data_IF_992650049516
#
_entry.id   IF_992650049516
#
_cell.length_a   1.000
_cell.length_b   1.000
_cell.length_c   1.000
_cell.angle_alpha   90.00
_cell.angle_beta   90.00
_cell.angle_gamma   90.00
#
_symmetry.space_group_name_H-M   'P 1'
#
loop_
_entity.id
_entity.type
_entity.pdbx_description
1 polymer ?
#
# COMPACT_ATOMS: atom_id res chain seq x y z
N UNK A 1 31.52 -44.32 -1.12
CA UNK A 1 30.55 -45.23 -1.28
C UNK A 1 29.49 -44.81 -0.31
N UNK A 2 29.12 -43.92 0.31
CA UNK A 2 28.43 -43.02 0.57
C UNK A 2 27.39 -42.23 -0.56
N UNK A 3 28.24 -41.66 -1.49
CA UNK A 3 27.68 -40.89 -2.88
C UNK A 3 26.59 -41.30 -3.19
N UNK A 4 26.68 -43.22 -3.31
CA UNK A 4 25.27 -43.31 -4.25
C UNK A 4 24.18 -44.37 -4.17
N UNK A 5 23.81 -43.86 -3.00
CA UNK A 5 22.49 -43.94 -2.49
C UNK A 5 21.75 -43.59 -2.22
N UNK A 6 21.92 -42.05 -2.82
CA UNK A 6 20.47 -40.97 -2.80
C UNK A 6 20.01 -41.06 -4.20
N UNK A 7 20.64 -41.54 -5.01
CA UNK A 7 20.10 -41.83 -6.72
C UNK A 7 18.81 -43.14 -6.73
N UNK A 8 18.29 -43.81 -5.98
CA UNK A 8 17.70 -45.40 -6.08
C UNK A 8 16.36 -44.94 -5.78
N UNK A 9 15.85 -43.71 -5.28
CA UNK A 9 14.39 -43.16 -4.92
C UNK A 9 13.71 -42.49 -5.96
N UNK A 10 13.58 -42.63 -7.19
CA UNK A 10 12.48 -41.50 -8.03
C UNK A 10 11.66 -42.94 -8.97
N UNK A 11 11.22 -43.44 -8.05
CA UNK A 11 10.17 -44.37 -9.22
C UNK A 11 9.32 -43.51 -9.64
N UNK A 12 8.88 -43.15 -11.21
CA UNK A 12 8.23 -42.46 -12.17
C UNK A 12 6.85 -42.43 -11.07
N UNK A 13 6.75 -40.95 -10.99
CA UNK A 13 5.84 -40.03 -10.75
C UNK A 13 5.13 -39.50 -12.30
N UNK A 14 4.12 -40.04 -12.52
CA UNK A 14 3.10 -38.75 -13.64
C UNK A 14 3.43 -37.49 -13.46
N UNK A 15 3.62 -37.14 -14.86
CA UNK A 15 3.41 -35.45 -14.91
C UNK A 15 2.76 -34.53 -13.38
N UNK A 16 3.75 -34.29 -12.58
CA UNK A 16 2.81 -33.82 -11.60
C UNK A 16 2.10 -32.12 -12.78
N UNK A 17 0.47 -32.20 -12.55
CA UNK A 17 0.33 -30.79 -13.56
C UNK A 17 1.08 -29.58 -13.63
N UNK A 18 1.56 -28.73 -14.31
CA UNK A 18 2.29 -27.92 -14.18
C UNK A 18 1.19 -26.41 -13.36
N UNK A 19 1.88 -26.38 -12.47
CA UNK A 19 1.06 -25.14 -11.54
C UNK A 19 0.96 -23.81 -12.76
N UNK A 20 -0.50 -23.60 -12.81
CA UNK A 20 -0.34 -22.67 -13.85
C UNK A 20 0.11 -21.68 -13.68
N UNK A 21 1.21 -21.30 -14.42
CA UNK A 21 2.39 -19.91 -14.71
C UNK A 21 1.74 -19.00 -14.51
N UNK A 22 1.31 -17.37 -13.99
CA UNK A 22 1.38 -16.85 -13.91
C UNK A 22 1.81 -15.58 -15.36
N UNK A 23 0.76 -14.73 -16.33
CA UNK A 23 1.61 -14.12 -16.92
C UNK A 23 1.63 -12.68 -16.25
N UNK A 24 2.75 -11.70 -16.76
CA UNK A 24 2.96 -10.53 -16.49
C UNK A 24 2.17 -9.74 -16.13
N UNK A 25 1.30 -9.48 -16.79
CA UNK A 25 -0.26 -8.42 -16.01
C UNK A 25 -0.62 -9.02 -14.85
N UNK A 26 -0.97 -9.95 -14.60
CA UNK A 26 -1.25 -11.15 -13.22
C UNK A 26 -0.70 -11.13 -12.00
N UNK A 27 0.58 -11.14 -12.45
CA UNK A 27 1.61 -11.78 -11.59
C UNK A 27 2.89 -10.20 -11.61
N UNK A 28 2.69 -9.21 -12.01
CA UNK A 28 3.57 -8.37 -11.79
C UNK A 28 3.23 -6.97 -12.04
N UNK A 29 2.43 -6.62 -13.10
CA UNK A 29 2.05 -5.34 -13.23
C UNK A 29 0.61 -4.90 -12.15
N UNK A 30 -0.30 -5.83 -11.91
CA UNK A 30 -1.59 -5.61 -11.04
C UNK A 30 -0.93 -5.63 -9.26
N UNK A 31 -0.33 -6.69 -9.11
CA UNK A 31 0.35 -6.21 -7.71
C UNK A 31 1.05 -4.85 -6.98
N UNK A 32 2.21 -4.75 -8.66
CA UNK A 32 2.70 -4.12 -8.63
C UNK A 32 2.32 -2.56 -8.18
N UNK A 33 1.16 -2.33 -9.16
CA UNK A 33 0.05 -0.91 -9.47
C UNK A 33 -0.90 -0.85 -7.73
N UNK A 34 -1.69 -2.42 -7.03
CA UNK A 34 -2.07 -2.41 -5.85
C UNK A 34 -0.92 -2.12 -4.60
N UNK A 35 0.36 -2.01 -5.10
CA UNK A 35 1.19 -1.90 -3.35
C UNK A 35 1.22 -0.47 -3.81
N UNK A 36 1.25 0.21 -4.62
CA UNK A 36 1.74 1.85 -4.89
C UNK A 36 0.13 2.31 -4.68
N UNK A 37 -0.57 2.12 -5.32
CA UNK A 37 -1.97 2.46 -5.07
C UNK A 37 -2.67 2.13 -3.28
N UNK A 38 -2.13 2.17 -2.30
CA UNK A 38 -2.20 2.15 -1.37
C UNK A 38 -3.01 2.92 -1.23
N UNK A 39 -3.70 3.09 0.86
CA UNK A 39 -4.70 4.53 1.30
C UNK A 39 -4.10 5.74 1.23
N UNK A 40 -2.86 5.89 1.31
CA UNK A 40 -2.29 6.94 0.79
C UNK A 40 -2.40 7.88 -0.23
N UNK A 41 -2.86 7.17 -1.16
CA UNK A 41 -3.33 7.57 -2.89
C UNK A 41 -4.71 8.59 -2.15
N UNK A 42 -5.85 7.92 -1.66
CA UNK A 42 -6.66 8.01 -1.55
C UNK A 42 -6.84 9.33 -0.19
N UNK A 43 -5.97 9.01 1.01
CA UNK A 43 -5.98 10.15 2.32
C UNK A 43 -5.44 11.32 2.22
N UNK A 44 -4.34 11.16 1.72
CA UNK A 44 -2.77 11.71 1.70
C UNK A 44 -2.58 12.16 0.50
N UNK A 45 -2.90 12.28 -0.72
CA UNK A 45 -3.05 13.09 -2.02
C UNK A 45 -3.41 14.57 -1.43
N UNK A 46 -4.58 14.78 -0.86
CA UNK A 46 -5.23 15.78 -0.60
C UNK A 46 -4.59 16.42 0.18
N UNK A 47 -3.81 16.02 1.45
CA UNK A 47 -2.87 16.84 2.40
C UNK A 47 -1.14 17.15 1.92
N UNK A 48 -0.96 16.20 1.05
CA UNK A 48 0.24 17.10 0.57
C UNK A 48 -0.20 17.88 -0.72
N UNK A 49 -0.81 18.16 -1.51
CA UNK A 49 -1.17 19.30 -2.35
C UNK A 49 -1.71 20.30 -1.37
N UNK A 50 -2.23 19.88 -0.15
CA UNK A 50 -2.56 21.24 0.59
C UNK A 50 -1.43 21.99 0.90
N UNK A 51 -0.44 21.50 1.47
CA UNK A 51 0.30 22.28 2.65
C UNK A 51 1.56 22.29 1.45
N UNK A 52 2.10 21.56 0.46
CA UNK A 52 3.37 21.95 -0.58
C UNK A 52 2.77 22.61 -1.91
N UNK A 53 1.03 22.55 -2.28
CA UNK A 53 0.62 23.11 -3.19
C UNK A 53 1.35 22.47 -4.69
N UNK A 54 0.84 22.54 -6.03
CA UNK A 54 0.94 22.22 -6.99
C UNK A 54 2.29 22.02 -7.21
N UNK A 55 3.21 23.10 -7.13
CA UNK A 55 4.61 22.94 -8.13
C UNK A 55 5.38 22.11 -7.02
N UNK A 56 5.74 23.00 -5.52
CA UNK A 56 6.09 21.69 -4.67
C UNK A 56 5.95 20.18 -4.96
N UNK A 57 4.63 19.74 -4.83
CA UNK A 57 3.94 18.51 -4.99
C UNK A 57 4.48 17.86 -6.23
N UNK A 58 4.49 18.83 -7.28
CA UNK A 58 5.25 17.80 -8.40
C UNK A 58 6.49 17.96 -8.52
N UNK A 59 7.65 18.46 -7.89
CA UNK A 59 8.99 18.66 -7.55
C UNK A 59 9.44 17.36 -6.58
N UNK A 60 8.08 17.30 -5.59
CA UNK A 60 8.17 16.02 -4.81
C UNK A 60 7.89 14.92 -5.23
N UNK A 61 6.77 14.63 -6.27
CA UNK A 61 6.59 13.55 -7.18
C UNK A 61 7.96 13.33 -8.13
N UNK A 62 8.21 14.14 -8.71
CA UNK A 62 9.56 14.03 -9.90
C UNK A 62 10.50 13.37 -9.42
N UNK A 63 11.03 14.30 -7.87
CA UNK A 63 11.78 13.56 -7.23
C UNK A 63 11.62 11.85 -6.82
N UNK A 64 10.50 11.72 -6.01
CA UNK A 64 10.36 10.38 -5.41
C UNK A 64 10.27 9.29 -6.73
N UNK A 65 9.76 9.80 -8.14
CA UNK A 65 9.56 9.16 -9.17
C UNK A 65 11.21 8.76 -9.91
N UNK A 66 11.96 9.73 -9.45
CA UNK A 66 13.63 9.53 -9.99
C UNK A 66 14.17 8.76 -9.44
N UNK A 67 13.95 8.49 -8.19
CA UNK A 67 14.75 7.54 -7.31
C UNK A 67 13.99 6.38 -7.41
N UNK A 68 12.97 5.96 -7.89
CA UNK A 68 12.35 4.94 -8.15
C UNK A 68 12.58 4.25 -9.14
N UNK A 69 13.01 5.06 -10.82
CA UNK A 69 13.21 4.90 -11.74
C UNK A 69 14.97 4.21 -11.56
N UNK A 70 15.27 4.80 -10.81
CA UNK A 70 17.36 4.18 -10.43
C UNK A 70 16.84 2.68 -9.97
N UNK A 71 15.89 2.45 -8.82
CA UNK A 71 15.58 1.14 -8.45
C UNK A 71 14.95 0.34 -9.04
N UNK A 72 14.30 0.53 -10.24
CA UNK A 72 13.42 -0.40 -11.21
C UNK A 72 14.70 -0.46 -12.17
N UNK A 73 15.66 0.18 -12.22
CA UNK A 73 16.48 0.06 -13.62
C UNK A 73 17.76 -1.37 -13.33
N UNK A 74 18.01 -1.02 -11.78
CA UNK A 74 18.62 -2.09 -10.61
C UNK A 74 18.00 -3.13 -11.09
N UNK A 75 16.49 -3.55 -10.66
CA UNK A 75 15.75 -4.38 -10.10
C UNK A 75 15.49 -5.30 -11.65
N UNK A 76 15.45 -4.75 -12.59
CA UNK A 76 15.53 -4.84 -13.93
C UNK A 76 16.97 -5.48 -14.48
N UNK A 77 17.95 -4.92 -14.27
CA UNK A 77 19.45 -5.52 -14.38
C UNK A 77 19.62 -7.17 -13.33
N UNK A 78 19.33 -6.63 -12.26
CA UNK A 78 18.97 -8.02 -11.20
C UNK A 78 18.35 -9.23 -11.82
N UNK A 79 17.15 -8.93 -12.35
CA UNK A 79 16.52 -10.07 -12.52
C UNK A 79 16.60 -10.33 -14.28
N UNK A 80 17.70 -10.09 -15.07
CA UNK A 80 18.13 -10.09 -16.45
C UNK A 80 19.58 -10.96 -16.12
N UNK A 81 20.04 -11.23 -14.99
CA UNK A 81 20.80 -11.59 -14.58
C UNK A 81 21.17 -12.91 -14.26
N UNK A 82 21.25 -14.11 -14.66
CA UNK A 82 20.93 -15.23 -14.04
C UNK A 82 19.55 -16.29 -14.12
N UNK A 83 19.49 -16.81 -13.58
CA UNK A 83 17.89 -18.31 -13.80
C UNK A 83 17.36 -17.91 -12.24
N UNK A 84 16.33 -16.69 -13.01
CA UNK A 84 15.34 -16.54 -11.74
C UNK A 84 14.62 -17.49 -11.43
N UNK A 85 15.31 -18.60 -10.63
CA UNK A 85 14.23 -19.46 -9.57
C UNK A 85 13.23 -18.78 -8.75
N UNK A 86 12.59 -19.63 -8.35
CA UNK A 86 11.06 -19.55 -7.66
C UNK A 86 11.72 -18.81 -6.16
N UNK A 87 12.09 -18.33 -6.02
CA UNK A 87 12.40 -18.04 -4.43
C UNK A 87 11.50 -16.05 -4.12
N UNK A 88 10.97 -15.41 -5.44
CA UNK A 88 10.50 -14.64 -5.07
C UNK A 88 11.96 -13.14 -4.85
N UNK A 89 11.93 -12.37 -4.75
CA UNK A 89 12.98 -10.56 -4.93
C UNK A 89 13.80 -10.99 -4.24
N UNK A 90 14.15 -11.46 -2.95
CA UNK A 90 15.30 -12.17 -1.87
C UNK A 90 15.66 -12.65 -2.50
N UNK A 91 15.56 -13.83 -2.71
CA UNK A 91 16.40 -14.91 -3.93
C UNK A 91 16.78 -14.42 -5.26
N UNK A 92 16.36 -13.68 -5.79
CA UNK A 92 17.06 -12.69 -7.01
C UNK A 92 18.50 -12.07 -6.61
N UNK A 93 18.30 -11.22 -5.78
CA UNK A 93 18.90 -10.09 -5.03
C UNK A 93 19.90 -11.36 -4.46
N UNK A 94 20.17 -11.92 -3.09
CA UNK A 94 21.19 -13.09 -3.17
C UNK A 94 21.99 -13.59 -3.62
N UNK A 95 21.48 -13.97 -5.27
CA UNK A 95 22.02 -14.78 -5.79
C UNK A 95 22.80 -13.94 -6.90
N UNK A 96 22.44 -12.85 -6.96
CA UNK A 96 22.78 -11.65 -8.03
C UNK A 96 24.30 -10.79 -7.15
N UNK A 97 23.78 -10.49 -6.02
CA UNK A 97 24.36 -9.95 -5.09
C UNK A 97 25.29 -10.59 -3.99
N UNK A 98 25.24 -12.00 -3.89
CA UNK A 98 25.84 -12.68 -2.73
C UNK A 98 25.03 -12.37 -1.31
N UNK A 99 25.19 -13.39 -0.75
CA UNK A 99 24.51 -13.96 0.73
C UNK A 99 24.30 -12.86 1.27
N UNK A 100 25.77 -11.68 1.94
CA UNK A 100 25.86 -10.76 2.74
C UNK A 100 24.90 -10.03 2.22
N UNK A 101 24.93 -9.26 1.33
CA UNK A 101 24.13 -8.23 0.44
C UNK A 101 22.42 -8.70 0.49
N UNK A 102 22.32 -9.52 -0.07
CA UNK A 102 21.25 -10.24 -0.02
C UNK A 102 20.45 -10.38 1.74
N UNK A 103 21.26 -10.63 2.74
CA UNK A 103 20.89 -10.82 4.50
C UNK A 103 20.33 -10.01 4.66
N UNK A 104 21.11 -8.68 4.60
CA UNK A 104 21.02 -6.97 4.80
C UNK A 104 19.78 -6.60 4.36
N UNK A 105 19.75 -6.63 2.90
CA UNK A 105 18.66 -5.93 2.25
C UNK A 105 17.25 -6.46 2.31
N UNK A 106 17.72 -8.27 2.59
CA UNK A 106 16.39 -9.07 2.83
C UNK A 106 15.42 -8.83 4.35
N UNK A 107 16.21 -8.81 5.22
CA UNK A 107 16.14 -8.02 6.84
C UNK A 107 15.13 -6.76 6.53
N UNK A 108 16.32 -5.82 6.01
CA UNK A 108 15.48 -4.51 6.19
C UNK A 108 14.31 -4.11 5.38
N UNK A 109 13.98 -5.26 4.13
CA UNK A 109 12.73 -5.26 3.61
C UNK A 109 11.30 -5.78 4.25
N UNK A 110 12.59 -6.79 4.53
CA UNK A 110 11.29 -7.73 5.74
C UNK A 110 10.79 -6.75 6.66
N UNK A 111 11.32 -5.93 7.19
CA UNK A 111 10.90 -5.11 8.49
C UNK A 111 9.99 -3.88 7.64
N UNK A 112 10.46 -3.44 6.60
CA UNK A 112 9.87 -2.32 5.97
C UNK A 112 8.16 -3.01 5.52
N UNK A 113 7.93 -4.13 4.89
CA UNK A 113 7.04 -4.32 5.04
C UNK A 113 5.90 -4.61 5.75
N UNK A 114 6.72 -5.55 7.27
CA UNK A 114 5.76 -5.53 8.25
C UNK A 114 5.35 -4.04 8.76
N UNK A 115 5.73 -3.12 9.10
CA UNK A 115 5.61 -1.93 8.66
C UNK A 115 4.55 -1.60 8.15
N UNK A 116 4.90 -1.65 6.82
CA UNK A 116 3.97 -1.01 5.59
C UNK A 116 2.66 -1.92 5.96
N UNK A 117 2.59 -3.01 6.13
CA UNK A 117 1.50 -3.99 6.58
C UNK A 117 0.39 -2.89 7.80
N UNK A 118 1.11 -2.63 8.64
CA UNK A 118 0.61 -2.29 9.84
C UNK A 118 -0.22 -0.50 9.82
N UNK A 119 0.79 0.20 8.83
CA UNK A 119 -0.07 1.40 8.36
C UNK A 119 -1.14 1.43 7.16
N UNK A 120 -0.95 0.33 6.55
CA UNK A 120 -2.51 0.36 5.45
C UNK A 120 -3.29 -0.28 6.63
N UNK A 121 -3.48 -1.41 7.56
CA UNK A 121 -3.94 -2.06 8.40
C UNK A 121 -4.94 -0.64 9.09
N UNK A 122 -4.10 -0.13 9.82
CA UNK A 122 -4.66 0.99 10.59
C UNK A 122 -5.27 2.08 9.30
N UNK A 123 -5.11 2.51 8.73
CA UNK A 123 -5.51 3.11 7.80
C UNK A 123 -7.15 2.97 7.30
N UNK A 124 -7.09 1.67 7.20
CA UNK A 124 -8.36 0.86 6.77
C UNK A 124 -9.06 1.22 8.00
N UNK A 125 -8.89 0.77 9.07
CA UNK A 125 -9.59 0.69 10.39
C UNK A 125 -10.03 2.39 10.60
N UNK A 126 -9.45 3.25 10.06
CA UNK A 126 -9.38 4.60 10.34
C UNK A 126 -10.44 4.99 9.86
N UNK A 127 -10.71 4.96 7.82
CA UNK A 127 -11.06 4.89 7.05
C UNK A 127 -13.00 3.88 7.47
N UNK A 128 -12.76 3.45 8.10
CA UNK A 128 -14.26 2.91 8.54
C UNK A 128 -14.86 3.09 9.80
N UNK A 129 -13.92 3.69 11.08
CA UNK A 129 -14.26 4.62 11.73
C UNK A 129 -14.86 5.90 11.48
N UNK A 130 -14.12 6.27 10.44
CA UNK A 130 -14.39 7.74 9.75
C UNK A 130 -16.18 8.14 10.05
N UNK A 131 -17.08 6.53 9.09
CA UNK A 131 -17.75 6.19 8.33
C UNK A 131 -18.90 6.31 9.45
N UNK A 132 -18.77 4.46 10.11
CA UNK A 132 -19.42 4.19 10.93
C UNK A 132 -19.04 4.23 12.71
N UNK A 133 -17.68 5.16 13.06
CA UNK A 133 -17.60 5.44 14.42
C UNK A 133 -18.39 6.59 14.92
N UNK A 134 -18.86 6.19 16.35
CA UNK A 134 -19.66 7.05 17.18
C UNK A 134 -18.50 8.17 17.91
N UNK A 135 -19.36 8.92 17.56
CA UNK A 135 -18.62 10.03 18.50
C UNK A 135 -18.93 10.45 19.92
N UNK A 136 -18.44 10.30 21.02
CA UNK A 136 -18.97 10.39 22.43
C UNK A 136 -19.84 11.88 22.74
N UNK A 137 -19.75 12.44 21.80
CA UNK A 137 -20.95 13.91 22.03
C UNK A 137 -21.67 14.57 20.60
N UNK A 138 -22.29 13.51 19.69
CA UNK A 138 -23.10 13.89 18.91
C UNK A 138 -24.77 12.98 19.66
N UNK A 139 -24.99 13.89 20.10
CA UNK A 139 -26.32 13.58 20.61
C UNK A 139 -27.99 13.22 19.11
N UNK A 140 -27.33 12.92 18.03
CA UNK A 140 -27.50 12.72 16.57
C UNK A 140 -28.15 11.74 15.76
N UNK A 141 -29.00 10.74 16.31
CA UNK A 141 -29.56 9.55 15.34
C UNK A 141 -29.86 9.53 14.17
N UNK A 142 -28.58 9.42 13.47
CA UNK A 142 -29.43 9.73 12.08
C UNK A 142 -28.02 8.36 11.59
N UNK A 143 -28.84 7.37 11.97
CA UNK A 143 -28.57 6.16 10.85
C UNK A 143 -26.42 5.81 10.50
N UNK A 144 -26.31 4.65 10.91
CA UNK A 144 -24.80 3.95 10.31
C UNK A 144 -23.70 4.69 11.51
N UNK A 145 -23.89 4.86 12.10
CA UNK A 145 -22.92 5.37 13.59
C UNK A 145 -22.78 4.12 14.71
N UNK A 146 -22.09 2.68 14.52
CA UNK A 146 -22.65 1.81 15.45
C UNK A 146 -21.13 1.70 15.93
N UNK A 147 -20.09 1.73 15.47
CA UNK A 147 -18.93 1.16 15.97
C UNK A 147 -18.26 2.07 17.08
N UNK A 148 -17.68 1.82 18.57
CA UNK A 148 -17.26 2.41 19.71
C UNK A 148 -16.02 3.05 19.22
N UNK A 149 -15.60 4.36 19.48
CA UNK A 149 -14.32 4.39 18.97
C UNK A 149 -13.71 4.37 20.69
N UNK A 150 -12.12 4.03 20.45
CA UNK A 150 -11.29 4.14 21.60
C UNK A 150 -9.89 3.37 21.41
N UNK A 151 -9.05 3.96 22.22
CA UNK A 151 -7.49 3.25 21.45
C UNK A 151 -7.56 1.43 21.30
N UNK A 152 -8.36 0.87 22.54
CA UNK A 152 -8.20 -0.71 22.62
C UNK A 152 -9.58 -1.04 21.42
N UNK A 153 -10.60 -0.94 21.01
CA UNK A 153 -11.04 -0.61 19.98
C UNK A 153 -10.58 -0.52 18.20
N UNK A 154 -9.59 0.60 18.40
CA UNK A 154 -9.14 0.29 17.25
C UNK A 154 -7.92 -0.51 17.06
N UNK A 155 -7.23 -0.75 18.47
CA UNK A 155 -6.42 -1.95 18.21
C UNK A 155 -7.18 -3.59 18.05
N UNK A 156 -8.11 -3.66 18.48
CA UNK A 156 -9.21 -5.02 18.35
C UNK A 156 -9.63 -4.83 16.59
N UNK A 157 -10.26 -4.23 15.96
CA UNK A 157 -10.79 -3.99 14.75
C UNK A 157 -8.91 -4.18 13.75
N UNK A 158 -8.45 -3.90 13.86
CA UNK A 158 -6.77 -4.14 13.20
C UNK A 158 -6.63 -4.97 13.37
N UNK A 159 -6.67 -5.77 14.74
CA UNK A 159 -6.21 -7.41 14.83
C UNK A 159 -7.24 -8.22 14.19
N UNK A 160 -8.24 -7.86 13.95
CA UNK A 160 -9.22 -8.90 12.75
C UNK A 160 -9.03 -8.77 11.78
N UNK A 161 -8.85 -7.44 11.01
CA UNK A 161 -7.98 -7.53 9.77
C UNK A 161 -6.89 -7.52 9.75
N UNK A 162 -5.97 -7.91 10.35
CA UNK A 162 -4.75 -8.64 10.33
C UNK A 162 -4.95 -10.06 10.68
N UNK A 163 -4.94 -10.65 11.32
CA UNK A 163 -5.85 -12.15 11.23
C UNK A 163 -6.65 -12.48 9.91
N UNK A 164 -7.59 -12.12 8.99
CA UNK A 164 -8.36 -11.90 7.90
C UNK A 164 -6.84 -11.47 6.52
N UNK A 165 -6.07 -11.09 7.09
CA UNK A 165 -5.00 -10.86 5.96
C UNK A 165 -4.50 -12.37 6.02
N UNK A 166 -3.99 -12.96 7.12
CA UNK A 166 -3.57 -14.12 7.38
C UNK A 166 -3.86 -14.88 6.80
N UNK A 167 -5.49 -15.22 7.09
CA UNK A 167 -6.12 -16.46 6.71
C UNK A 167 -6.18 -16.57 5.13
N UNK A 168 -6.33 -15.31 4.38
CA UNK A 168 -6.47 -15.08 3.12
C UNK A 168 -5.04 -15.43 2.55
N UNK A 169 -3.81 -15.19 3.70
CA UNK A 169 -1.96 -15.37 2.64
C UNK A 169 -2.12 -16.61 2.69
N UNK A 170 -2.97 -17.93 3.69
CA UNK A 170 -2.48 -19.15 3.61
C UNK A 170 -3.16 -20.06 2.72
N UNK A 171 -4.22 -19.35 1.92
CA UNK A 171 -5.35 -20.11 0.80
C UNK A 171 -4.78 -20.47 -0.72
N UNK A 172 -3.30 -19.21 -0.71
CA UNK A 172 -2.43 -19.18 -1.84
C UNK A 172 -2.35 -18.48 -2.75
N UNK A 173 -0.90 -17.66 -3.58
CA UNK A 173 -0.84 -17.04 -4.31
C UNK A 173 -1.46 -16.58 -5.83
N UNK A 174 -1.86 -18.12 -6.15
CA UNK A 174 -3.09 -17.78 -7.18
C UNK A 174 -4.31 -17.52 -7.32
N UNK A 175 -4.94 -18.01 -6.16
CA UNK A 175 -6.63 -17.44 -5.45
C UNK A 175 -6.05 -15.89 -5.53
N UNK A 176 -5.06 -15.22 -4.80
CA UNK A 176 -4.60 -13.87 -4.48
C UNK A 176 -4.71 -12.71 -5.93
N UNK A 177 -3.77 -14.14 -6.75
CA UNK A 177 -3.76 -13.37 -7.88
C UNK A 177 -4.91 -12.29 -8.82
N UNK A 178 -5.52 -13.81 -8.74
CA UNK A 178 -7.04 -13.71 -9.50
C UNK A 178 -8.14 -12.05 -8.93
N UNK A 179 -7.80 -12.15 -7.55
CA UNK A 179 -8.55 -11.47 -6.53
C UNK A 179 -8.36 -10.02 -6.74
N UNK A 180 -6.78 -9.73 -6.54
CA UNK A 180 -6.07 -8.47 -7.05
C UNK A 180 -6.42 -8.04 -8.27
N UNK A 181 -6.76 -8.43 -9.26
CA UNK A 181 -7.44 -8.05 -10.61
C UNK A 181 -8.62 -7.79 -10.40
N UNK A 182 -9.59 -8.26 -9.36
CA UNK A 182 -11.21 -7.58 -9.16
C UNK A 182 -10.82 -5.99 -8.93
N UNK A 183 -10.14 -6.47 -7.81
CA UNK A 183 -9.66 -5.25 -7.01
C UNK A 183 -9.05 -3.77 -7.71
N UNK A 184 -7.89 -4.06 -8.39
CA UNK A 184 -7.94 -3.63 -9.25
C UNK A 184 -8.90 -2.87 -10.02
N UNK A 185 -9.77 -3.73 -10.89
CA UNK A 185 -11.11 -3.43 -11.61
C UNK A 185 -11.98 -1.84 -10.58
N UNK A 186 -12.18 -2.54 -9.26
CA UNK A 186 -12.96 -1.73 -8.17
C UNK A 186 -12.04 -0.20 -7.91
N UNK A 187 -10.64 -0.75 -7.49
CA UNK A 187 -10.05 0.73 -7.57
C UNK A 187 -9.66 1.53 -8.75
N UNK A 188 -9.81 1.19 -9.83
CA UNK A 188 -9.61 1.86 -11.36
C UNK A 188 -10.94 2.51 -11.51
N UNK A 189 -11.85 1.84 -11.43
CA UNK A 189 -13.58 2.96 -11.41
C UNK A 189 -13.43 3.58 -10.35
N UNK A 190 -13.13 3.61 -9.41
CA UNK A 190 -13.01 4.44 -8.10
C UNK A 190 -11.85 5.92 -8.46
N UNK A 191 -11.20 5.86 -9.29
CA UNK A 191 -9.88 6.34 -9.52
C UNK A 191 -11.00 7.47 -10.64
N UNK A 192 -11.73 6.32 -11.80
CA UNK A 192 -12.22 6.91 -12.76
C UNK A 192 -13.57 8.13 -12.33
N UNK A 193 -13.82 7.72 -11.17
CA UNK A 193 -15.37 8.60 -10.52
C UNK A 193 -14.69 9.42 -10.17
N UNK A 194 -13.72 9.43 -9.23
CA UNK A 194 -12.63 10.90 -8.72
C UNK A 194 -12.38 11.67 -9.98
N UNK A 195 -11.77 10.99 -10.98
CA UNK A 195 -11.23 11.87 -12.17
C UNK A 195 -12.67 12.59 -12.64
N UNK A 196 -13.58 11.95 -12.78
CA UNK A 196 -15.13 12.24 -13.85
C UNK A 196 -16.10 13.52 -12.94
N UNK A 197 -15.50 13.26 -11.29
CA UNK A 197 -16.66 14.25 -10.22
C UNK A 197 -17.17 15.43 -10.25
N UNK A 198 -15.30 16.31 -10.36
CA UNK A 198 -15.31 17.48 -11.16
C UNK A 198 -15.36 18.01 -12.24
N UNK A 199 -16.51 17.60 -13.02
CA UNK A 199 -16.72 17.73 -14.37
C UNK A 199 -18.51 17.61 -14.06
N UNK A 200 -18.73 17.09 -13.03
CA UNK A 200 -20.34 17.00 -12.90
C UNK A 200 -20.84 17.67 -12.05
N UNK A 201 -20.16 17.92 -10.61
CA UNK A 201 -20.28 18.35 -9.38
C UNK A 201 -20.43 20.04 -9.59
N UNK A 202 -21.30 20.84 -8.53
CA UNK A 202 -21.57 21.62 -8.58
C UNK A 202 -20.61 22.60 -7.54
N UNK A 203 -20.03 23.92 -7.34
CA UNK A 203 -19.06 24.49 -6.07
C UNK A 203 -20.31 24.47 -5.10
N UNK A 204 -19.93 23.64 -3.69
CA UNK A 204 -20.39 23.34 -2.40
C UNK A 204 -19.57 23.92 -1.76
N UNK A 205 -20.09 24.97 -0.12
CA UNK A 205 -19.32 24.87 0.40
C UNK A 205 -19.83 24.26 1.61
N UNK A 206 -18.51 24.16 2.47
CA UNK A 206 -18.58 22.78 3.80
C UNK A 206 -17.97 23.57 4.94
N UNK A 207 -18.70 23.27 6.20
CA UNK A 207 -18.49 23.66 7.71
C UNK A 207 -17.90 22.61 7.98
N UNK A 208 -16.81 22.43 8.33
CA UNK A 208 -15.83 21.50 8.97
C UNK A 208 -15.31 22.08 10.66
N UNK A 209 -15.92 21.22 11.72
CA UNK A 209 -15.48 22.06 12.91
C UNK A 209 -14.15 20.78 13.62
N UNK A 210 -12.84 21.52 14.47
CA UNK A 210 -11.99 20.48 14.37
C UNK A 210 -12.33 21.40 16.03
N UNK A 211 -12.42 19.53 16.94
CA UNK A 211 -11.95 19.50 18.23
C UNK A 211 -10.62 19.65 18.62
N UNK A 212 -9.84 20.78 19.28
CA UNK A 212 -8.42 20.20 19.65
C UNK A 212 -8.88 20.79 21.14
N UNK A 213 -7.56 19.88 21.59
CA UNK A 213 -7.65 19.16 23.04
C UNK A 213 -8.13 20.60 23.75
N UNK A 214 -8.22 20.61 24.99
CA UNK A 214 -9.13 21.27 25.63
C UNK A 214 -9.90 22.44 25.06
N UNK A 215 -11.22 21.58 24.39
CA UNK A 215 -12.41 22.71 24.06
C UNK A 215 -12.76 23.48 23.31
N UNK A 216 -11.12 23.86 22.76
CA UNK A 216 -11.14 24.91 21.31
C UNK A 216 -11.84 24.14 19.95
N UNK A 217 -12.85 24.68 19.58
CA UNK A 217 -13.23 24.43 18.76
C UNK A 217 -13.09 25.21 17.46
N UNK A 218 -12.15 24.85 16.34
CA UNK A 218 -11.88 25.47 15.00
C UNK A 218 -13.22 25.59 13.87
N UNK A 219 -13.73 26.41 13.38
CA UNK A 219 -15.00 25.77 12.34
C UNK A 219 -14.46 26.73 11.32
N UNK A 220 -13.44 25.93 10.21
CA UNK A 220 -13.01 26.51 8.94
C UNK A 220 -14.31 26.26 7.99
N UNK A 221 -14.64 27.10 7.50
CA UNK A 221 -15.89 27.11 6.01
C UNK A 221 -14.75 27.07 4.80
N UNK A 222 -14.56 25.34 4.65
CA UNK A 222 -14.15 25.14 3.09
C UNK A 222 -15.08 25.72 2.17
N UNK A 223 -14.74 25.71 0.85
CA UNK A 223 -15.69 25.44 -0.46
C UNK A 223 -14.85 24.71 -1.62
N UNK A 224 -15.99 23.90 -2.30
CA UNK A 224 -15.09 23.65 -3.53
C UNK A 224 -15.60 24.50 -4.63
N UNK A 225 -14.40 25.00 -5.22
CA UNK A 225 -15.02 25.53 -6.20
C UNK A 225 -15.13 25.43 -7.88
N UNK A 226 -14.91 23.93 -8.22
CA UNK A 226 -15.06 23.00 -9.68
C UNK A 226 -13.76 23.89 -10.23
N UNK A 227 -13.73 23.56 -11.76
CA UNK A 227 -12.08 24.00 -12.47
C UNK A 227 -12.45 25.76 -12.48
N UNK A 228 -11.55 26.08 -11.08
CA UNK A 228 -10.98 27.59 -11.07
C UNK A 228 -9.61 27.94 -11.25
N UNK A 229 -9.49 28.58 -12.03
CA UNK A 229 -8.13 29.34 -12.80
C UNK A 229 -7.78 29.92 -10.69
N UNK A 230 -8.79 30.72 -10.39
CA UNK A 230 -8.12 31.34 -9.11
C UNK A 230 -7.81 30.85 -7.92
N UNK A 231 -9.00 29.82 -7.99
CA UNK A 231 -8.16 28.65 -7.02
C UNK A 231 -6.82 27.68 -7.10
N UNK A 232 -6.76 27.66 -8.28
CA UNK A 232 -5.14 26.73 -9.17
C UNK A 232 -4.51 27.68 -8.71
N UNK A 233 -4.64 29.08 -8.60
CA UNK A 233 -3.46 30.31 -8.44
C UNK A 233 -3.26 29.90 -7.17
N UNK A 234 -4.20 29.81 -6.20
CA UNK A 234 -3.74 29.89 -5.24
C UNK A 234 -3.51 28.94 -4.41
N UNK A 235 -3.06 27.86 -4.98
CA UNK A 235 -2.80 26.41 -5.30
C UNK A 235 -1.53 26.21 -5.30
N UNK A 236 -0.68 27.43 -6.26
CA UNK A 236 0.59 27.21 -6.94
C UNK A 236 1.41 26.84 -5.70
N UNK A 237 1.63 27.71 -4.94
CA UNK A 237 2.49 28.23 -3.94
C UNK A 237 2.61 27.07 -2.80
N UNK A 238 3.44 26.89 -1.87
CA UNK A 238 3.33 25.89 -1.04
C UNK A 238 2.81 26.74 -0.05
N UNK A 239 2.81 25.95 0.93
CA UNK A 239 1.98 26.95 2.76
C UNK A 239 1.58 25.98 3.66
N UNK A 240 2.95 25.44 4.17
CA UNK A 240 2.77 24.71 5.09
C UNK A 240 2.34 25.32 6.47
N UNK A 241 1.66 24.35 7.02
CA UNK A 241 0.58 24.96 8.13
C UNK A 241 0.83 23.86 9.42
N UNK A 242 -0.39 23.89 10.86
CA UNK A 242 -0.39 22.67 11.57
C UNK A 242 -1.13 22.00 10.72
N UNK A 243 -1.10 20.70 11.13
CA UNK A 243 -1.49 19.06 10.24
C UNK A 243 -2.69 19.45 11.98
N UNK A 244 -4.06 19.54 11.27
CA UNK A 244 -5.25 19.17 12.73
C UNK A 244 -5.33 17.80 13.09
N UNK A 245 -4.71 16.57 12.43
CA UNK A 245 -4.68 15.65 13.61
C UNK A 245 -3.56 15.31 14.51
N UNK A 246 -2.15 15.71 13.59
CA UNK A 246 -1.06 15.74 14.88
C UNK A 246 -1.02 16.85 15.44
N UNK A 247 -1.27 17.73 15.14
CA UNK A 247 -1.03 19.58 15.76
C UNK A 247 0.55 19.85 15.58
N UNK A 248 1.37 18.98 14.38
CA UNK A 248 2.78 19.13 14.22
C UNK A 248 2.76 20.27 13.15
N UNK A 249 3.92 21.26 13.33
CA UNK A 249 4.00 21.66 11.76
C UNK A 249 4.88 21.56 10.51
N UNK A 250 4.06 21.25 9.62
CA UNK A 250 4.56 20.52 8.40
C UNK A 250 5.35 21.00 7.87
N UNK A 251 6.64 20.34 6.97
CA UNK A 251 7.47 21.09 6.32
C UNK A 251 7.75 19.91 5.05
N UNK A 252 8.23 20.66 4.19
CA UNK A 252 8.84 19.97 2.89
C UNK A 252 9.21 18.64 3.42
N UNK A 253 9.92 17.93 4.49
CA UNK A 253 10.17 16.73 4.13
C UNK A 253 9.33 15.73 4.82
N UNK A 254 8.83 16.19 6.34
CA UNK A 254 7.57 15.50 6.63
C UNK A 254 6.77 15.18 5.21
N UNK A 255 6.02 16.33 4.70
CA UNK A 255 4.91 15.84 3.46
C UNK A 255 5.70 14.85 2.64
N UNK A 256 6.40 15.37 2.03
CA UNK A 256 7.74 14.73 0.96
C UNK A 256 7.83 12.85 1.42
N UNK A 257 8.06 12.66 3.17
CA UNK A 257 8.16 11.18 3.64
C UNK A 257 6.61 10.54 3.45
N UNK A 258 5.49 11.02 3.96
CA UNK A 258 4.54 10.87 3.78
C UNK A 258 3.88 10.39 2.25
N UNK A 259 4.14 11.42 1.38
CA UNK A 259 4.28 10.72 -0.34
C UNK A 259 4.65 10.13 -0.51
N UNK A 260 5.73 9.89 -0.34
CA UNK A 260 7.46 9.14 -0.74
C UNK A 260 6.45 7.13 -0.31
N UNK A 261 5.93 7.40 0.73
CA UNK A 261 5.13 6.06 1.21
C UNK A 261 4.15 5.35 0.40
N UNK A 262 3.84 6.53 -0.44
CA UNK A 262 2.81 5.90 -1.22
C UNK A 262 3.19 5.25 -2.83
N UNK A 263 4.45 5.68 -3.02
CA UNK A 263 5.01 5.24 -4.54
C UNK A 263 6.22 4.48 -4.67
N UNK A 264 6.84 3.76 -2.97
CA UNK A 264 8.00 2.51 -2.90
C UNK A 264 7.24 1.05 -3.00
N UNK A 265 5.94 0.94 -3.45
CA UNK A 265 5.25 -0.63 -3.69
C UNK A 265 6.09 -1.41 -4.06
N UNK A 266 6.99 -1.04 -5.34
CA UNK A 266 7.43 -1.53 -6.66
C UNK A 266 7.97 -2.81 -6.81
N UNK A 267 8.68 -3.57 -5.57
CA UNK A 267 8.94 -4.94 -5.25
C UNK A 267 7.71 -5.77 -5.50
N UNK A 268 6.69 -5.66 -5.07
CA UNK A 268 5.31 -6.35 -4.85
C UNK A 268 5.18 -7.33 -5.96
N UNK A 269 5.65 -7.31 -7.20
CA UNK A 269 5.18 -8.02 -8.42
C UNK A 269 6.80 -9.19 -8.17
N UNK A 270 7.84 -8.31 -8.11
CA UNK A 270 8.93 -9.44 -8.27
C UNK A 270 9.43 -9.98 -6.61
N UNK A 271 7.98 -10.38 -5.69
CA UNK A 271 7.74 -11.16 -4.83
C UNK A 271 7.00 -12.47 -5.03
N UNK A 272 6.73 -12.01 -6.43
CA UNK A 272 6.03 -13.41 -6.73
C UNK A 272 6.53 -13.98 -7.95
N UNK A 273 7.89 -13.66 -8.28
CA UNK A 273 8.66 -14.63 -9.12
C UNK A 273 8.38 -16.00 -9.79
N UNK A 274 8.31 -16.25 -8.52
CA UNK A 274 8.32 -17.91 -8.59
C UNK A 274 7.28 -18.24 -9.17
N UNK A 275 6.03 -17.37 -9.57
CA UNK A 275 5.00 -18.18 -9.98
C UNK A 275 4.69 -17.82 -11.17
N UNK A 276 5.43 -16.69 -12.00
CA UNK A 276 5.43 -16.29 -12.87
C UNK A 276 6.01 -17.44 -13.91
N UNK A 277 5.42 -16.96 -15.27
CA UNK A 277 5.94 -18.20 -16.74
C UNK A 277 7.05 -17.77 -16.78
N UNK A 278 7.64 -16.09 -17.16
CA UNK A 278 8.86 -15.72 -17.82
C UNK A 278 9.36 -14.80 -16.73
N UNK A 279 9.70 -14.71 -15.30
CA UNK A 279 10.27 -13.95 -14.65
C UNK A 279 11.01 -12.73 -15.36
N UNK A 280 12.12 -13.36 -15.90
CA UNK A 280 12.87 -12.44 -16.78
C UNK A 280 12.57 -10.98 -17.19
N UNK A 281 11.42 -11.61 -17.77
CA UNK A 281 10.81 -10.78 -19.02
C UNK A 281 9.85 -10.01 -18.06
N UNK A 282 9.14 -10.54 -17.56
CA UNK A 282 7.97 -9.94 -16.89
C UNK A 282 7.91 -9.20 -15.76
N UNK A 283 9.12 -9.82 -14.97
CA UNK A 283 9.30 -8.37 -14.09
C UNK A 283 9.98 -6.78 -14.84
N UNK A 284 10.68 -6.85 -15.47
CA UNK A 284 11.02 -5.51 -16.10
C UNK A 284 9.83 -5.01 -16.61
N UNK A 285 9.17 -5.29 -17.79
CA UNK A 285 7.82 -4.62 -18.46
C UNK A 285 7.16 -4.63 -17.54
N UNK A 286 6.27 -5.43 -16.18
CA UNK A 286 5.27 -5.21 -15.66
C UNK A 286 5.36 -4.18 -14.40
N UNK A 287 6.70 -3.68 -14.04
CA UNK A 287 7.19 -3.08 -13.15
C UNK A 287 7.16 -1.63 -13.98
N UNK A 288 7.69 -1.30 -14.94
CA UNK A 288 7.82 -0.01 -15.81
C UNK A 288 6.50 0.07 -16.51
N UNK A 289 5.58 0.00 -16.59
CA UNK A 289 4.08 -0.22 -17.08
C UNK A 289 3.46 0.58 -15.75
N UNK A 290 3.71 -0.37 -14.66
CA UNK A 290 2.80 -0.09 -13.50
C UNK A 290 3.14 1.19 -13.15
N UNK A 291 4.63 1.59 -13.07
CA UNK A 291 5.28 3.15 -12.94
C UNK A 291 4.55 4.02 -13.20
N UNK A 292 4.65 3.90 -14.79
CA UNK A 292 4.28 4.60 -15.39
C UNK A 292 2.94 5.29 -15.46
N UNK A 293 2.18 4.23 -15.44
CA UNK A 293 0.74 4.39 -14.85
C UNK A 293 0.29 4.86 -13.61
N UNK A 294 0.95 4.79 -12.53
CA UNK A 294 0.52 4.85 -10.90
C UNK A 294 1.37 6.93 -11.05
N UNK A 295 2.56 6.81 -11.72
CA UNK A 295 2.72 7.82 -12.69
C UNK A 295 2.00 9.32 -12.72
N UNK A 296 1.07 8.45 -14.30
CA UNK A 296 0.20 9.48 -14.80
C UNK A 296 -1.02 9.36 -14.01
N UNK A 297 -1.65 8.24 -12.91
CA UNK A 297 -2.41 8.73 -12.27
C UNK A 297 -2.38 10.00 -11.25
N UNK A 298 -0.84 10.18 -10.25
CA UNK A 298 -0.99 10.71 -9.23
C UNK A 298 -0.66 12.32 -9.96
N UNK A 299 0.01 12.85 -11.37
CA UNK A 299 0.18 14.08 -11.83
C UNK A 299 -1.51 14.77 -11.74
N UNK A 300 -2.72 13.34 -12.51
CA UNK A 300 -4.08 14.04 -12.79
C UNK A 300 -4.36 13.90 -11.89
N UNK A 301 -4.39 13.79 -10.56
CA UNK A 301 -4.67 14.16 -9.27
C UNK A 301 -4.09 15.26 -8.48
N UNK A 302 -3.28 15.36 -8.63
CA UNK A 302 -2.51 16.58 -8.65
C UNK A 302 -3.21 17.78 -9.20
N UNK A 303 -3.14 17.98 -10.20
CA UNK A 303 -3.87 18.87 -10.85
C UNK A 303 -5.17 19.34 -10.58
N UNK A 304 -6.50 17.92 -10.69
CA UNK A 304 -7.67 18.32 -10.59
C UNK A 304 -7.76 18.80 -8.88
N UNK A 305 -6.94 18.33 -7.97
CA UNK A 305 -7.58 18.72 -6.58
C UNK A 305 -6.60 20.65 -6.79
N UNK A 306 -5.78 20.70 -7.01
CA UNK A 306 -5.56 22.04 -7.14
C UNK A 306 -6.04 22.75 -7.78
N UNK A 307 -6.84 22.90 -9.06
CA UNK A 307 -7.78 23.61 -9.66
C UNK A 307 -9.49 23.10 -9.11
N UNK A 308 -9.74 22.34 -8.48
CA UNK A 308 -11.44 22.41 -7.77
C UNK A 308 -11.53 22.38 -6.21
N UNK A 309 -10.43 21.93 -5.66
CA UNK A 309 -10.58 22.59 -4.34
C UNK A 309 -9.74 23.39 -3.83
N UNK A 310 -10.41 24.24 -2.29
CA UNK A 310 -10.03 25.33 -1.95
C UNK A 310 -8.48 24.87 -0.97
N UNK A 311 -7.55 25.33 -0.97
CA UNK A 311 -6.52 24.97 0.13
C UNK A 311 -7.06 24.76 1.70
N UNK A 312 -7.84 25.21 2.23
CA UNK A 312 -8.58 24.68 3.40
C UNK A 312 -8.83 23.51 3.46
N UNK A 313 -9.81 23.27 2.36
CA UNK A 313 -10.31 21.72 2.53
C UNK A 313 -9.49 20.41 2.06
N UNK A 314 -8.21 21.06 1.72
CA UNK A 314 -7.37 20.18 1.12
C UNK A 314 -6.37 19.80 2.67
N UNK A 315 -6.04 21.04 3.24
CA UNK A 315 -5.56 21.08 4.79
C UNK A 315 -5.90 20.39 5.94
N UNK A 316 -7.89 20.19 5.44
CA UNK A 316 -8.40 19.89 6.71
C UNK A 316 -9.32 18.54 6.91
N UNK A 317 -9.14 18.00 6.23
CA UNK A 317 -9.82 16.72 5.08
C UNK A 317 -9.06 16.14 4.39
N UNK A 318 -8.45 15.42 5.15
CA UNK A 318 -7.63 13.81 4.38
C UNK A 318 -8.88 12.63 3.67
N UNK A 319 -9.83 13.18 3.60
CA UNK A 319 -10.87 12.43 3.68
C UNK A 319 -11.74 12.96 1.52
N UNK A 320 -10.73 13.78 1.73
CA UNK A 320 -11.49 15.12 0.32
C UNK A 320 -11.72 14.20 -0.73
N UNK A 321 -11.19 13.36 -1.22
CA UNK A 321 -11.82 12.37 -2.38
C UNK A 321 -13.44 11.81 -2.36
N UNK A 322 -13.34 11.78 -0.74
CA UNK A 322 -15.18 10.91 -0.66
C UNK A 322 -16.08 12.11 -0.63
N UNK A 323 -15.49 13.31 -0.17
CA UNK A 323 -16.09 14.41 0.04
C UNK A 323 -16.83 14.98 -1.42
N UNK A 324 -15.43 15.19 -2.53
CA UNK A 324 -15.93 15.56 -3.65
C UNK A 324 -15.83 14.72 -4.52
N UNK A 325 -16.73 13.75 -4.18
CA UNK A 325 -17.29 12.39 -5.27
C UNK A 325 -18.61 12.83 -5.71
N UNK A 326 -18.90 12.59 -7.15
CA UNK A 326 -20.17 12.31 -7.39
C UNK A 326 -21.32 11.48 -6.59
N UNK A 327 -20.74 10.41 -6.08
CA UNK A 327 -21.00 8.95 -5.33
C UNK A 327 -19.81 8.92 -3.78
N UNK A 328 -20.06 8.84 -2.94
CA UNK A 328 -18.93 8.90 -1.74
C UNK A 328 -19.23 7.00 -1.49
N UNK A 329 -19.84 6.30 -1.72
CA UNK A 329 -19.76 5.35 -1.36
C UNK A 329 -18.52 4.44 -1.97
N UNK A 330 -18.45 4.88 -3.42
CA UNK A 330 -17.88 3.91 -4.25
C UNK A 330 -16.78 4.82 -4.25
N UNK A 331 -16.20 5.79 -3.81
CA UNK A 331 -14.37 5.87 -3.22
C UNK A 331 -14.28 5.25 -2.02
N UNK A 332 -15.10 5.24 -1.58
CA UNK A 332 -15.15 4.70 0.09
C UNK A 332 -14.89 2.98 -0.28
N UNK A 333 -15.76 1.88 -1.00
CA UNK A 333 -15.29 0.65 -1.23
C UNK A 333 -13.65 0.56 -2.06
N UNK A 334 -13.43 1.54 -3.02
CA UNK A 334 -11.93 1.82 -3.48
C UNK A 334 -10.95 2.16 -2.81
N UNK A 335 -11.29 2.90 -1.82
CA UNK A 335 -10.45 3.13 -0.24
C UNK A 335 -9.85 1.58 0.08
N UNK A 336 -11.21 1.04 0.73
CA UNK A 336 -11.16 -0.39 1.86
C UNK A 336 -10.50 -0.88 0.92
N UNK A 337 -10.85 -1.34 -0.55
CA UNK A 337 -10.27 -2.78 -1.39
C UNK A 337 -8.50 -2.10 -1.78
N UNK A 338 -7.97 -1.27 -1.54
CA UNK A 338 -6.61 -0.79 -1.91
C UNK A 338 -6.24 -0.75 -0.31
N UNK A 339 -6.86 -0.57 0.52
CA UNK A 339 -5.55 -0.76 1.91
C UNK A 339 -5.51 -1.96 2.35
N UNK A 340 -7.48 -3.23 2.02
CA UNK A 340 -6.85 -4.63 2.44
C UNK A 340 -5.98 -4.99 1.31
N UNK A 341 -6.08 -5.22 -0.05
CA UNK A 341 -4.69 -5.35 -0.98
C UNK A 341 -3.14 -5.29 -0.50
N UNK A 342 -3.14 -3.78 -0.47
CA UNK A 342 -1.61 -3.20 0.03
C UNK A 342 -1.50 -4.07 1.21
N UNK A 343 -2.05 -4.23 2.21
CA UNK A 343 -2.02 -4.79 3.29
C UNK A 343 -1.25 -6.40 3.10
N UNK A 344 -2.81 -6.99 2.27
CA UNK A 344 -2.12 -8.14 2.06
C UNK A 344 -0.67 -8.59 1.30
N UNK A 345 -0.50 -8.31 0.09
CA UNK A 345 0.11 -7.64 -0.21
C UNK A 345 1.87 -7.39 0.17
N UNK A 346 1.96 -6.64 1.14
CA UNK A 346 3.08 -6.48 2.78
C UNK A 346 3.53 -7.54 3.37
N UNK A 347 2.14 -8.43 3.84
CA UNK A 347 2.05 -9.84 4.34
C UNK A 347 2.27 -10.97 3.36
N UNK A 348 2.04 -11.02 2.56
CA UNK A 348 2.62 -12.48 1.59
C UNK A 348 4.03 -11.88 0.95
N UNK A 349 4.26 -10.73 0.96
CA UNK A 349 5.70 -10.31 0.71
C UNK A 349 6.87 -10.54 1.53
N UNK A 350 6.37 -9.90 3.19
CA UNK A 350 7.22 -10.47 4.30
C UNK A 350 7.50 -11.80 4.62
N UNK A 351 6.18 -12.33 4.64
CA UNK A 351 6.12 -13.71 5.21
C UNK A 351 6.98 -14.81 3.95
N UNK A 352 7.13 -14.65 3.01
CA UNK A 352 7.52 -15.16 1.97
C UNK A 352 9.44 -14.56 2.08
N UNK A 353 9.82 -13.45 2.13
CA UNK A 353 10.78 -13.06 2.37
C UNK A 353 11.90 -13.35 3.89
N UNK A 354 10.81 -13.79 4.62
CA UNK A 354 11.30 -14.38 6.10
C UNK A 354 11.63 -15.61 5.40
N UNK A 355 10.84 -16.58 4.81
CA UNK A 355 11.11 -18.07 4.93
C UNK A 355 11.99 -18.47 4.05
N UNK A 356 12.40 -17.48 3.26
CA UNK A 356 13.51 -17.35 2.30
C UNK A 356 15.05 -17.25 3.30
N UNK A 357 14.71 -15.97 4.02
CA UNK A 357 15.90 -16.22 4.99
C UNK A 357 16.11 -16.95 5.44
N UNK A 358 15.22 -17.83 6.40
CA UNK A 358 15.29 -18.82 7.00
C UNK A 358 15.91 -20.17 6.45
N UNK A 359 15.52 -20.61 5.30
CA UNK A 359 16.07 -21.34 4.59
C UNK A 359 17.79 -21.51 4.21
N UNK A 360 18.11 -20.03 4.09
CA UNK A 360 19.47 -19.80 3.76
C UNK A 360 20.22 -19.72 5.25
N UNK A 361 19.84 -20.21 6.34
CA UNK A 361 20.52 -20.37 7.35
C UNK A 361 21.66 -19.45 8.04
N UNK A 362 20.74 -18.00 7.65
CA UNK A 362 21.98 -16.85 7.54
C UNK A 362 22.27 -15.90 8.96
N UNK A 363 21.01 -16.37 9.62
CA UNK A 363 21.15 -15.67 10.97
C UNK A 363 20.85 -16.79 11.86
N UNK A 364 21.17 -18.02 11.54
CA UNK A 364 20.91 -18.94 12.47
C UNK A 364 19.81 -19.80 13.25
N UNK A 365 19.91 -20.38 14.60
CA UNK A 365 18.78 -20.43 15.06
C UNK A 365 17.99 -19.76 15.49
N UNK A 366 17.79 -18.39 15.57
CA UNK A 366 16.27 -17.35 15.73
C UNK A 366 15.46 -17.58 14.46
N UNK A 367 15.87 -17.47 13.33
CA UNK A 367 15.15 -18.03 12.21
C UNK A 367 14.51 -19.06 11.93
N UNK A 368 15.24 -20.15 12.56
CA UNK A 368 14.94 -21.29 12.34
C UNK A 368 13.37 -21.80 12.24
N UNK A 369 13.03 -21.34 13.44
CA UNK A 369 11.43 -21.69 13.56
C UNK A 369 10.21 -21.20 11.81
N UNK A 370 11.00 -20.07 11.73
CA UNK A 370 9.99 -19.20 10.18
C UNK A 370 10.68 -20.18 8.62
N UNK A 371 11.64 -21.60 8.68
CA UNK A 371 11.06 -22.02 8.02
C UNK A 371 10.50 -23.49 7.89
N UNK A 372 9.39 -23.48 8.75
CA UNK A 372 8.57 -24.09 8.67
C UNK A 372 6.97 -23.76 7.64
N UNK A 373 7.31 -25.07 6.45
CA UNK A 373 5.63 -24.61 5.80
C UNK A 373 5.22 -25.77 5.84
N UNK A 374 3.55 -25.26 5.55
CA UNK A 374 1.90 -26.35 5.75
C UNK A 374 2.35 -27.45 4.64
N UNK A 375 1.55 -27.94 4.46
CA UNK A 375 1.43 -29.37 3.67
C UNK A 375 1.31 -28.99 2.14
N UNK A 376 0.68 -27.53 1.69
CA UNK A 376 0.59 -27.02 1.04
C UNK A 376 1.67 -26.08 0.11
N UNK A 377 2.87 -26.17 1.01
CA UNK A 377 4.06 -25.14 0.89
C UNK A 377 4.24 -24.05 1.43
N UNK A 378 3.04 -23.41 1.87
CA UNK A 378 2.50 -22.17 2.00
C UNK A 378 3.14 -21.76 3.60
N UNK A 379 4.27 -20.96 3.91
CA UNK A 379 5.07 -20.47 4.84
C UNK A 379 4.38 -20.10 6.20
N UNK A 380 3.53 -20.90 6.99
CA UNK A 380 2.81 -20.26 7.53
C UNK A 380 3.18 -19.50 8.94
N UNK A 381 4.20 -20.26 9.54
CA UNK A 381 4.93 -19.96 10.89
C UNK A 381 5.43 -18.48 10.55
N UNK A 382 5.99 -18.26 9.81
CA UNK A 382 6.23 -16.63 8.81
C UNK A 382 5.07 -15.82 8.73
N UNK A 383 4.09 -16.21 8.49
CA UNK A 383 3.28 -15.53 8.25
C UNK A 383 2.35 -15.15 9.81
N UNK A 384 2.52 -15.94 10.50
CA UNK A 384 2.51 -15.91 11.87
C UNK A 384 3.29 -14.39 13.06
N UNK A 385 4.26 -14.76 12.48
CA UNK A 385 5.48 -13.98 13.43
C UNK A 385 5.71 -12.69 12.63
N UNK A 386 5.35 -12.16 11.08
CA UNK A 386 4.60 -11.07 10.72
C UNK A 386 3.27 -10.28 11.32
N UNK A 387 2.56 -11.08 11.71
CA UNK A 387 1.19 -10.50 12.21
C UNK A 387 1.71 -10.24 13.98
N UNK A 388 2.54 -10.74 14.53
CA UNK A 388 2.78 -10.32 16.01
C UNK A 388 3.60 -8.94 16.21
N UNK A 389 4.64 -8.88 14.96
CA UNK A 389 5.32 -8.05 14.67
C UNK A 389 4.67 -6.60 14.32
N UNK A 390 3.40 -6.99 13.45
CA UNK A 390 2.62 -6.05 12.71
C UNK A 390 1.50 -5.25 14.01
N UNK A 391 1.24 -5.97 15.00
CA UNK A 391 0.74 -5.78 16.11
C UNK A 391 1.28 -4.59 16.82
N UNK A 392 2.85 -5.36 17.02
CA UNK A 392 3.76 -4.72 17.90
C UNK A 392 3.64 -3.22 17.96
N UNK A 393 4.18 -3.26 15.80
CA UNK A 393 4.10 -2.00 16.07
C UNK A 393 2.89 -0.92 15.81
N UNK A 394 1.48 -1.66 15.54
CA UNK A 394 0.23 -1.04 15.74
C UNK A 394 0.34 -0.66 17.10
N UNK A 395 0.34 -1.06 18.04
CA UNK A 395 -0.03 -0.82 18.96
C UNK A 395 1.01 0.34 19.42
N UNK A 396 1.76 0.81 18.94
CA UNK A 396 2.94 2.29 18.85
C UNK A 396 2.36 3.43 17.87
N UNK A 397 1.69 2.91 16.72
CA UNK A 397 1.26 4.08 16.33
C UNK A 397 0.01 4.49 16.46
N UNK A 398 -0.89 3.83 16.83
CA UNK A 398 -2.46 3.92 18.04
C UNK A 398 -2.03 5.22 19.18
#
# INVERSE_FOLDING_TARGET
>A
TVLHRYMSVTGEGAPKSNPRKLNTFFGVMVPTILSMFSIVLFLRTGFVVGHAGLLHGFLMLFVAYFIISLTILSICAISTNGAVEGGGAYFMISRSLGPEFGGSIGLMFYLAKVCACGVYVLGLVEAILDIFGKDPGSAVSHGLRVLPQGYWYTVLYSSLVLLLCLVVCLVGAHIYAKASFIILLVVTVSLISIIISPLILRPQHFNITHTYGNNHTVTVNPSYTGFNSTTLKNNLGPHYSLDYSTNTMMSFATVFAVMFTSCTGIMAGANMSGELKNPSESIPKGTIMAVSYTFTVYVLLFLLLSSTCDRLLLINDYAVFQRVSVWPPFVTIGVYCASFSAAMCSMIGASRILHALALDQLFGLPLAPAAVTSSSGNPWVSGALCICLSMLFLSHMI
#
